data_IF_910554721530
#
_entry.id   IF_910554721530
#
_cell.length_a   1.000
_cell.length_b   1.000
_cell.length_c   1.000
_cell.angle_alpha   90.00
_cell.angle_beta   90.00
_cell.angle_gamma   90.00
#
_symmetry.space_group_name_H-M   'P 1'
#
loop_
_entity.id
_entity.type
_entity.pdbx_description
1 polymer ?
#
# COMPACT_ATOMS: atom_id res chain seq x y z
N UNK A 1 -8.94 0.11 14.25
CA UNK A 1 -9.22 0.10 12.68
C UNK A 1 -9.07 -1.38 12.82
N UNK A 2 -9.81 -1.97 10.95
CA UNK A 2 -9.01 -3.20 11.13
C UNK A 2 -8.51 -3.09 9.83
N UNK A 3 -7.16 -3.97 9.45
CA UNK A 3 -6.38 -4.08 8.57
C UNK A 3 -6.48 -5.12 7.62
N UNK A 4 -6.95 -5.10 6.08
CA UNK A 4 -6.53 -6.45 5.60
C UNK A 4 -5.91 -6.12 4.36
N UNK A 5 -5.57 -7.29 3.85
CA UNK A 5 -4.49 -7.16 2.91
C UNK A 5 -4.60 -8.19 1.22
N UNK A 6 -4.94 -7.69 0.56
CA UNK A 6 -4.43 -8.94 -0.70
C UNK A 6 -4.03 -10.07 -0.86
N UNK A 7 -4.08 -11.24 -0.87
CA UNK A 7 -2.70 -12.31 -1.06
C UNK A 7 -2.18 -12.28 -1.65
N UNK A 8 -1.55 -11.46 -3.14
CA UNK A 8 -0.04 -11.35 -3.32
C UNK A 8 0.33 -10.17 -2.34
N UNK A 9 -0.48 -8.81 -2.17
CA UNK A 9 0.28 -8.20 -0.83
C UNK A 9 1.10 -9.42 0.06
N UNK A 10 0.07 -10.21 0.63
CA UNK A 10 0.53 -10.75 1.63
C UNK A 10 1.91 -11.80 1.48
N UNK A 11 1.82 -12.49 0.33
CA UNK A 11 2.88 -13.17 -0.36
C UNK A 11 4.33 -12.10 -0.34
N UNK A 12 4.20 -11.28 -1.04
CA UNK A 12 5.07 -10.35 -1.30
C UNK A 12 5.84 -9.98 -0.11
N UNK A 13 5.37 -9.75 0.87
CA UNK A 13 5.70 -9.31 2.46
C UNK A 13 6.49 -10.47 2.84
N UNK A 14 6.34 -11.76 2.76
CA UNK A 14 6.62 -13.03 3.60
C UNK A 14 7.98 -13.12 2.96
N UNK A 15 8.42 -12.33 1.33
CA UNK A 15 9.42 -12.46 1.19
C UNK A 15 10.09 -11.69 1.75
N UNK A 16 10.35 -10.39 2.09
CA UNK A 16 10.52 -8.91 2.44
C UNK A 16 12.22 -9.63 3.48
N UNK A 17 12.69 -9.09 3.13
CA UNK A 17 14.06 -9.23 4.38
C UNK A 17 14.07 -8.11 5.52
N UNK A 18 14.04 -8.25 7.14
CA UNK A 18 13.72 -8.23 8.23
C UNK A 18 13.50 -6.61 8.30
N UNK A 19 14.82 -5.76 7.43
CA UNK A 19 14.86 -4.27 7.71
C UNK A 19 14.12 -3.60 6.56
N UNK A 20 13.88 -4.28 5.85
CA UNK A 20 12.24 -3.95 4.59
C UNK A 20 11.15 -3.94 5.18
N UNK A 21 10.92 -5.14 5.80
CA UNK A 21 9.53 -5.07 6.71
C UNK A 21 9.27 -4.30 7.76
N UNK A 22 10.44 -3.94 8.20
CA UNK A 22 10.42 -3.25 9.45
C UNK A 22 9.92 -1.27 9.23
N UNK A 23 10.76 -1.00 7.98
CA UNK A 23 10.26 -0.09 7.20
C UNK A 23 8.31 0.17 6.95
N UNK A 24 8.08 -0.97 6.59
CA UNK A 24 7.03 -1.23 5.97
C UNK A 24 5.99 -1.29 7.10
N UNK A 25 6.24 -1.56 8.11
CA UNK A 25 5.70 -1.60 9.12
C UNK A 25 5.53 -0.12 10.16
N UNK A 26 6.63 0.97 9.86
CA UNK A 26 6.50 2.31 9.78
C UNK A 26 5.20 3.05 8.92
N UNK A 27 5.29 2.59 7.86
CA UNK A 27 4.49 3.08 6.96
C UNK A 27 3.18 2.76 7.09
N UNK A 28 3.30 1.57 7.34
CA UNK A 28 1.74 0.88 7.59
C UNK A 28 1.23 1.91 8.85
N UNK A 29 1.87 1.87 10.26
CA UNK A 29 1.25 2.55 11.33
C UNK A 29 1.02 4.12 11.04
N UNK A 30 2.03 5.00 10.06
CA UNK A 30 1.50 6.33 10.00
C UNK A 30 0.37 6.19 8.97
N UNK A 31 -0.40 5.01 8.42
CA UNK A 31 -1.23 4.88 7.37
C UNK A 31 -2.41 5.04 8.52
N UNK A 32 -2.42 3.73 9.49
CA UNK A 32 -3.49 4.02 10.86
C UNK A 32 -3.56 5.19 11.88
N UNK A 33 -2.89 5.98 11.51
CA UNK A 33 -2.68 7.09 12.44
C UNK A 33 -3.56 7.88 11.62
N UNK A 34 -3.15 8.20 10.09
CA UNK A 34 -3.77 9.23 9.10
C UNK A 34 -3.90 8.82 7.76
N UNK A 35 -4.79 7.57 7.64
CA UNK A 35 -5.91 6.84 6.52
C UNK A 35 -5.64 7.76 5.16
N UNK A 36 -6.06 9.04 5.35
CA UNK A 36 -5.81 9.70 4.08
C UNK A 36 -4.29 10.36 3.89
N UNK A 37 -3.20 9.53 4.11
CA UNK A 37 -2.01 10.33 3.86
C UNK A 37 -1.52 10.24 2.65
N UNK A 38 -2.19 8.89 2.03
CA UNK A 38 -1.47 8.41 0.60
C UNK A 38 -2.67 9.72 -0.44
N UNK A 39 -1.92 9.57 -1.65
CA UNK A 39 -2.55 10.23 -3.08
C UNK A 39 -3.88 9.80 -3.27
N UNK A 40 -4.73 10.21 -3.36
CA UNK A 40 -5.92 9.87 -3.67
C UNK A 40 -5.84 9.81 -5.45
N UNK A 41 -6.35 8.40 -5.83
CA UNK A 41 -5.83 8.49 -7.72
C UNK A 41 -7.51 8.07 -8.21
N UNK A 42 -7.23 8.96 -9.22
CA UNK A 42 -8.64 9.17 -10.37
C UNK A 42 -8.56 8.02 -12.16
N UNK A 43 -9.72 8.29 -12.00
CA UNK A 43 -9.53 7.17 -13.26
C UNK A 43 -9.68 5.71 -12.72
N UNK A 44 -8.61 4.88 -13.34
CA UNK A 44 -8.62 3.62 -13.04
C UNK A 44 -8.65 3.16 -12.10
N UNK A 45 -7.59 3.70 -11.31
CA UNK A 45 -7.45 3.60 -9.91
C UNK A 45 -8.01 4.15 -9.07
N UNK A 46 -9.50 4.80 -9.38
CA UNK A 46 -10.18 5.35 -8.19
C UNK A 46 -10.94 4.73 -7.09
N UNK A 47 -10.61 5.37 -6.15
CA UNK A 47 -10.85 5.07 -4.82
C UNK A 47 -9.42 4.19 -3.73
N UNK A 48 -8.39 4.12 -4.84
CA UNK A 48 -7.07 3.96 -4.48
C UNK A 48 -6.07 5.32 -3.80
N UNK A 49 -5.58 5.11 -2.75
CA UNK A 49 -4.38 5.91 -2.30
C UNK A 49 -3.24 5.46 -2.49
N UNK A 50 -2.51 6.35 -2.70
CA UNK A 50 -0.72 5.81 -2.98
C UNK A 50 0.12 6.47 -1.99
N UNK A 51 0.83 5.73 -1.34
CA UNK A 51 1.38 6.57 0.07
C UNK A 51 3.05 6.23 -0.64
N UNK A 52 3.72 7.14 -0.77
CA UNK A 52 5.36 6.78 -0.96
C UNK A 52 5.57 7.06 0.29
N UNK A 53 7.14 6.10 0.83
CA UNK A 53 8.32 5.87 1.54
C UNK A 53 9.31 5.51 1.11
N UNK A 54 10.18 5.51 1.82
CA UNK A 54 11.62 4.50 1.41
C UNK A 54 11.70 3.90 2.70
N UNK A 55 11.66 2.76 1.60
CA UNK A 55 12.19 0.81 2.15
C UNK A 55 13.45 0.60 1.74
N UNK A 56 14.14 0.42 3.04
CA UNK A 56 16.12 0.04 2.56
C UNK A 56 16.44 1.22 1.52
N UNK A 57 16.01 2.69 2.17
CA UNK A 57 16.97 3.90 1.28
C UNK A 57 16.14 3.36 -0.38
N UNK A 58 15.10 2.94 -0.50
CA UNK A 58 14.28 3.33 -2.22
C UNK A 58 13.08 3.60 -2.19
N UNK A 59 12.74 4.39 -3.07
CA UNK A 59 11.46 4.98 -3.44
C UNK A 59 10.80 3.60 -3.29
N UNK A 60 9.58 3.39 -2.54
CA UNK A 60 8.72 1.97 -2.78
C UNK A 60 7.24 3.16 -2.93
N UNK A 61 6.31 2.48 -3.22
CA UNK A 61 4.91 2.92 -3.64
C UNK A 61 4.03 1.76 -2.54
N UNK A 62 3.11 2.20 -1.80
CA UNK A 62 2.52 1.56 -1.15
C UNK A 62 0.63 1.61 -1.18
N UNK A 63 -0.14 1.09 -2.23
CA UNK A 63 -1.34 0.70 -2.68
C UNK A 63 -2.51 0.26 -1.69
N UNK A 64 -2.85 1.56 -1.45
CA UNK A 64 -4.25 1.36 -0.11
C UNK A 64 -5.38 1.28 -0.56
N UNK A 65 -6.53 0.71 0.23
CA UNK A 65 -7.63 1.64 0.18
C UNK A 65 -8.04 1.89 1.61
N UNK A 66 -9.14 2.98 1.89
CA UNK A 66 -9.45 2.85 3.07
C UNK A 66 -10.93 3.70 3.09
N UNK A 67 -11.76 2.25 3.83
CA UNK A 67 -13.12 2.20 4.30
C UNK A 67 -13.71 3.28 5.12
N UNK A 68 -13.83 4.37 5.07
CA UNK A 68 -14.09 5.67 6.74
C UNK A 68 -15.54 4.53 7.43
N UNK A 69 -16.42 4.15 6.57
CA UNK A 69 -17.59 3.75 7.33
C UNK A 69 -17.40 1.74 8.18
N UNK A 70 -16.22 1.73 7.53
CA UNK A 70 -16.04 0.01 8.21
C UNK A 70 -15.09 -0.02 9.23
N UNK A 71 -14.14 2.02 9.24
CA UNK A 71 -12.88 1.83 9.83
C UNK A 71 -11.66 0.56 9.09
N UNK A 72 -11.51 0.50 8.37
CA UNK A 72 -11.23 -0.92 7.67
C UNK A 72 -9.83 -0.11 6.41
N UNK A 73 -8.52 -0.14 6.48
CA UNK A 73 -8.18 -0.40 5.30
C UNK A 73 -7.65 -1.64 5.11
N UNK A 74 -6.98 -1.50 3.70
CA UNK A 74 -6.79 -2.96 2.69
C UNK A 74 -5.38 -2.50 2.27
N UNK A 75 -4.82 -3.10 2.35
CA UNK A 75 -3.49 -3.24 1.55
C UNK A 75 -3.27 -3.64 0.32
N UNK A 76 -3.40 -2.98 -1.06
CA UNK A 76 -3.17 -3.70 -2.20
C UNK A 76 -2.43 -4.20 -3.08
N UNK A 77 -1.19 -3.42 -2.72
CA UNK A 77 -0.01 -3.41 -3.34
C UNK A 77 1.32 -3.15 -3.16
N UNK A 78 2.49 -3.17 -3.42
CA UNK A 78 3.55 -2.55 -2.38
C UNK A 78 4.89 -3.07 -3.98
N UNK A 79 4.79 -1.73 -4.66
CA UNK A 79 6.65 -1.62 -5.77
C UNK A 79 7.37 -0.73 -5.46
N UNK A 80 8.11 -0.43 -6.69
CA UNK A 80 8.39 1.05 -7.42
C UNK A 80 7.93 1.42 -7.72
N UNK A 81 8.47 2.50 -8.77
CA UNK A 81 7.45 3.45 -9.55
C UNK A 81 7.45 2.86 -10.51
N UNK A 82 8.35 2.09 -11.37
CA UNK A 82 8.28 1.41 -12.74
C UNK A 82 7.48 1.00 -13.07
N UNK A 83 6.65 -0.22 -12.51
CA UNK A 83 6.46 -1.59 -12.84
C UNK A 83 4.88 -1.56 -11.78
N UNK A 84 4.96 -0.30 -11.37
CA UNK A 84 4.21 -0.65 -9.77
C UNK A 84 2.39 0.29 -10.33
N UNK A 85 1.93 0.52 -10.76
CA UNK A 85 1.10 1.16 -11.93
C UNK A 85 0.51 0.34 -12.92
N UNK A 86 1.38 -0.29 -13.36
CA UNK A 86 0.79 -1.48 -14.70
C UNK A 86 0.27 -2.55 -13.76
N UNK A 87 1.20 -2.94 -12.84
CA UNK A 87 0.58 -3.91 -12.03
C UNK A 87 -0.76 -3.75 -10.90
N UNK A 88 -0.46 -2.81 -10.27
CA UNK A 88 -1.52 -2.06 -9.83
C UNK A 88 -2.96 -2.35 -10.77
N UNK A 89 -3.28 -1.83 -12.14
CA UNK A 89 -4.46 -2.01 -12.67
C UNK A 89 -4.34 -2.75 -13.36
N UNK A 90 -3.68 -4.27 -13.26
CA UNK A 90 -3.73 -5.39 -13.84
C UNK A 90 -4.95 -5.93 -12.58
N UNK A 91 -4.23 -5.57 -11.05
CA UNK A 91 -4.95 -6.26 -10.28
C UNK A 91 -6.76 -5.47 -9.60
N UNK A 92 -6.76 -4.51 -10.06
CA UNK A 92 -7.84 -3.22 -10.17
C UNK A 92 -8.99 -3.82 -11.21
N UNK A 93 -8.94 -4.98 -12.15
CA UNK A 93 -9.78 -5.28 -13.02
C UNK A 93 -10.59 -6.65 -12.65
#
# INVERSE_FOLDING_TARGET
MQILQYPAFHKLVKKLHPNAKQDLDVAIKTLIQNPRAGDLKKGDLSGIRVYKFKMVNNLTLLAYSYDENEESLTLLALGSHENFYKDLKKQAV
#
